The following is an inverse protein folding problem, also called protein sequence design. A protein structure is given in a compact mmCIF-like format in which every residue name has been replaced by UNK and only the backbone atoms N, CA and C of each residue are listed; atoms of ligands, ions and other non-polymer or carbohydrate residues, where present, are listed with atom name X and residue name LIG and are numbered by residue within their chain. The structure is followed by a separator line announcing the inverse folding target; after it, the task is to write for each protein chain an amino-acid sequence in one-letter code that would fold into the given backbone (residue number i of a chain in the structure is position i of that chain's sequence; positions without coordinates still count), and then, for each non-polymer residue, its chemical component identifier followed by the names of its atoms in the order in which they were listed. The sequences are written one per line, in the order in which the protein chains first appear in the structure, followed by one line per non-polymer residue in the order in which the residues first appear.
data_IF_273256641328
#
_entry.id   IF_273256641328
#
_cell.length_a   1.000
_cell.length_b   1.000
_cell.length_c   1.000
_cell.angle_alpha   90.00
_cell.angle_beta   90.00
_cell.angle_gamma   90.00
#
_symmetry.space_group_name_H-M   'P 1'
#
loop_
_entity.id
_entity.type
_entity.pdbx_description
1 polymer ?
#
# COMPACT_ATOMS: atom_id res chain seq x y z
N UNK A 1 17.59 52.52 27.39
CA UNK A 1 16.92 51.91 27.50
C UNK A 1 16.38 50.75 27.24
N UNK A 2 17.03 49.27 27.25
CA UNK A 2 16.85 47.68 26.63
C UNK A 2 15.51 47.92 26.48
N UNK A 3 14.81 47.59 25.49
CA UNK A 3 14.02 46.82 24.94
C UNK A 3 14.15 44.97 24.56
N UNK A 4 13.42 44.38 25.99
CA UNK A 4 13.60 42.93 26.11
C UNK A 4 12.81 42.75 24.63
N UNK A 5 13.35 42.00 23.76
CA UNK A 5 12.80 40.86 22.52
C UNK A 5 12.20 39.76 23.34
N UNK A 6 11.29 38.88 23.20
CA UNK A 6 10.53 37.78 23.74
C UNK A 6 10.80 36.80 22.17
N UNK A 7 11.85 36.25 22.45
CA UNK A 7 11.94 35.41 21.03
C UNK A 7 11.02 33.90 21.61
N UNK A 8 9.88 33.91 21.46
CA UNK A 8 9.62 32.87 21.67
C UNK A 8 8.80 31.81 20.98
N UNK A 9 8.97 30.70 20.57
CA UNK A 9 8.34 29.29 20.70
C UNK A 9 8.20 28.93 18.83
N UNK A 10 9.44 28.92 17.84
CA UNK A 10 9.37 28.41 16.99
C UNK A 10 10.29 26.97 16.60
N UNK A 11 11.32 26.65 18.14
CA UNK A 11 11.82 25.15 18.14
C UNK A 11 10.71 23.74 18.86
N UNK A 12 9.96 24.57 19.70
CA UNK A 12 9.38 23.82 20.82
C UNK A 12 8.26 23.00 19.97
N UNK A 13 7.45 23.70 19.26
CA UNK A 13 6.47 22.85 18.33
C UNK A 13 7.00 22.04 17.04
N UNK A 14 8.29 22.13 16.68
CA UNK A 14 8.87 21.45 15.53
C UNK A 14 9.45 20.22 16.46
N UNK A 15 10.31 20.31 18.17
CA UNK A 15 9.98 19.12 18.74
C UNK A 15 9.15 18.15 18.98
N UNK A 16 8.10 18.61 20.09
CA UNK A 16 6.82 17.97 19.78
C UNK A 16 6.18 17.27 19.12
N UNK A 17 6.45 17.78 17.30
CA UNK A 17 5.89 17.06 16.26
C UNK A 17 6.59 15.99 15.94
N UNK A 18 8.05 15.86 16.24
CA UNK A 18 9.32 14.84 16.08
C UNK A 18 9.11 13.81 16.90
N UNK A 19 9.03 14.37 18.59
CA UNK A 19 8.51 13.30 19.32
C UNK A 19 7.06 12.66 19.45
N UNK A 20 6.35 13.12 18.84
CA UNK A 20 4.78 12.34 18.60
C UNK A 20 4.76 11.52 17.50
N UNK A 21 5.04 11.76 16.46
CA UNK A 21 5.63 11.08 15.84
C UNK A 21 6.55 9.45 15.75
N UNK A 22 7.44 10.01 16.52
CA UNK A 22 8.35 8.84 17.18
C UNK A 22 7.95 7.99 17.94
N UNK A 23 6.84 8.41 18.57
CA UNK A 23 6.29 7.30 20.03
C UNK A 23 5.15 6.80 19.01
N UNK A 24 4.11 7.62 18.22
CA UNK A 24 3.28 6.77 17.46
C UNK A 24 3.92 5.33 16.48
N UNK A 25 5.11 5.19 16.20
CA UNK A 25 5.85 4.41 15.57
C UNK A 25 6.56 3.34 16.26
N UNK A 26 7.09 3.72 17.80
CA UNK A 26 7.32 2.96 18.46
C UNK A 26 7.00 1.69 19.11
N UNK A 27 5.45 1.76 19.27
CA UNK A 27 4.38 1.10 20.33
C UNK A 27 4.00 -0.39 18.85
N UNK A 28 4.38 -0.54 17.83
CA UNK A 28 3.68 -1.54 16.77
C UNK A 28 5.12 -2.16 16.44
N UNK A 29 4.90 -3.72 17.54
CA UNK A 29 6.09 -4.30 16.60
C UNK A 29 5.74 -5.46 15.25
N UNK A 30 6.60 -4.49 14.35
CA UNK A 30 6.54 -5.23 12.79
C UNK A 30 6.78 -7.01 13.05
N UNK A 31 5.75 -7.57 12.82
CA UNK A 31 6.82 -8.99 12.83
C UNK A 31 6.75 -9.30 11.29
N UNK A 32 8.28 -9.80 11.39
CA UNK A 32 8.73 -10.49 9.78
C UNK A 32 7.98 -11.58 9.36
N UNK A 33 7.30 -12.40 10.01
CA UNK A 33 6.57 -13.57 9.75
C UNK A 33 5.69 -13.23 9.01
N UNK A 34 4.96 -12.24 9.24
CA UNK A 34 3.58 -11.49 8.16
C UNK A 34 4.47 -10.92 7.04
N UNK A 35 5.77 -10.72 6.77
CA UNK A 35 6.17 -10.02 5.04
C UNK A 35 6.03 -8.26 5.54
N UNK A 36 5.53 -7.86 6.92
CA UNK A 36 5.59 -6.39 6.58
C UNK A 36 6.56 -5.82 6.35
N UNK A 37 6.74 -4.92 5.68
CA UNK A 37 7.74 -4.37 5.27
C UNK A 37 7.10 -2.98 4.82
N UNK A 38 7.07 -1.86 5.78
CA UNK A 38 5.66 -0.72 5.61
C UNK A 38 6.81 0.31 4.65
N UNK A 39 6.30 1.09 3.64
CA UNK A 39 6.83 1.94 2.67
C UNK A 39 6.82 3.18 2.99
N UNK A 40 7.81 3.50 3.70
CA UNK A 40 7.53 4.96 4.02
C UNK A 40 7.57 6.38 3.47
N UNK A 41 8.47 6.02 2.40
CA UNK A 41 8.83 7.25 1.15
C UNK A 41 7.63 7.94 0.66
N UNK A 42 6.56 9.07 1.10
CA UNK A 42 5.84 9.51 0.78
C UNK A 42 5.94 10.32 -1.32
N UNK A 43 7.03 10.32 -1.43
CA UNK A 43 7.40 10.23 -3.19
C UNK A 43 7.15 9.30 -3.33
N UNK A 44 7.42 8.09 -2.81
CA UNK A 44 6.93 6.50 -3.92
C UNK A 44 5.57 6.32 -3.40
N UNK A 45 5.05 6.42 -2.72
CA UNK A 45 3.83 6.22 -2.35
C UNK A 45 2.75 7.52 -3.44
N UNK A 46 3.13 8.42 -3.84
CA UNK A 46 2.67 9.37 -4.36
C UNK A 46 2.85 8.93 -6.01
N UNK A 47 4.09 8.32 -6.48
CA UNK A 47 4.49 7.79 -7.88
C UNK A 47 3.66 6.32 -7.96
N UNK A 48 3.24 5.34 -6.73
CA UNK A 48 2.41 4.34 -6.84
C UNK A 48 1.04 5.07 -7.83
N UNK A 49 0.36 6.19 -6.59
CA UNK A 49 -1.04 6.33 -6.67
C UNK A 49 -1.21 6.58 -8.35
N UNK A 50 -0.72 7.81 -8.72
CA UNK A 50 -0.26 8.59 -9.69
C UNK A 50 0.02 7.41 -10.62
N UNK A 51 0.44 6.97 -10.74
CA UNK A 51 1.18 5.46 -12.05
C UNK A 51 0.24 4.50 -11.93
N UNK A 52 -0.56 4.67 -11.60
CA UNK A 52 -2.05 3.28 -10.70
C UNK A 52 -2.87 4.13 -11.03
N UNK A 53 -3.18 5.39 -12.07
CA UNK A 53 -4.26 6.06 -13.41
C UNK A 53 -5.67 5.83 -12.17
N UNK A 54 -5.62 6.37 -10.72
CA UNK A 54 -6.84 5.85 -10.10
C UNK A 54 -7.46 7.29 -9.89
N UNK A 55 -8.72 7.44 -10.49
CA UNK A 55 -9.66 7.93 -10.66
C UNK A 55 -10.24 8.80 -9.31
N UNK A 56 -10.89 9.59 -9.60
CA UNK A 56 -11.83 10.08 -8.37
C UNK A 56 -13.27 9.76 -7.92
N UNK A 57 -13.93 8.81 -9.46
CA UNK A 57 -14.91 7.97 -9.48
C UNK A 57 -14.25 6.47 -9.10
N UNK A 58 -13.45 6.17 -8.96
CA UNK A 58 -13.28 4.51 -8.93
C UNK A 58 -13.36 4.13 -7.28
N UNK A 59 -13.48 2.81 -7.43
CA UNK A 59 -13.78 2.09 -5.84
C UNK A 59 -11.94 1.67 -5.83
N UNK A 60 -11.10 1.81 -5.05
CA UNK A 60 -9.90 0.96 -5.21
C UNK A 60 -10.35 0.04 -3.98
N UNK A 61 -9.70 -1.42 -4.57
CA UNK A 61 -8.93 -2.55 -3.58
C UNK A 61 -7.30 -2.28 -3.06
N UNK A 62 -7.49 -1.85 -1.59
CA UNK A 62 -6.04 -1.71 -1.37
C UNK A 62 -5.95 -3.51 -0.51
N UNK A 63 -4.64 -4.13 -0.81
CA UNK A 63 -4.33 -5.43 -0.07
C UNK A 63 -2.82 -4.62 0.90
N UNK A 64 -3.00 -5.34 1.93
CA UNK A 64 -2.07 -5.05 3.10
C UNK A 64 -1.97 -3.41 3.59
N UNK A 65 -3.35 -2.65 3.83
CA UNK A 65 -2.59 -1.41 4.19
C UNK A 65 -1.59 -0.83 5.06
N UNK A 66 -1.23 -1.85 6.09
CA UNK A 66 -0.55 -2.13 7.35
C UNK A 66 -0.83 -0.89 8.05
N UNK A 67 0.40 0.46 7.95
CA UNK A 67 0.02 1.39 8.95
C UNK A 67 -0.59 2.44 8.07
N UNK A 68 -1.32 2.32 7.07
CA UNK A 68 -2.40 3.38 6.27
C UNK A 68 -1.16 4.33 5.68
N UNK A 69 -0.41 4.00 4.98
CA UNK A 69 0.73 5.31 4.15
C UNK A 69 0.10 5.54 2.76
N UNK A 70 -0.05 4.22 2.59
CA UNK A 70 -0.76 4.27 0.64
C UNK A 70 -2.20 4.68 1.25
N UNK A 71 -3.08 3.96 2.20
CA UNK A 71 -4.30 4.15 2.23
C UNK A 71 -5.04 5.77 2.30
N UNK A 72 -4.17 6.70 3.15
CA UNK A 72 -3.97 8.29 3.10
C UNK A 72 -3.85 8.77 1.61
N UNK A 73 -2.98 8.07 1.10
CA UNK A 73 -2.81 9.07 -0.63
C UNK A 73 -4.45 8.28 -1.05
N UNK A 74 -4.62 7.24 -1.11
CA UNK A 74 -5.66 6.61 -2.03
C UNK A 74 -7.12 7.14 -1.87
N UNK A 75 -7.04 7.45 -0.12
CA UNK A 75 -8.40 8.38 0.31
C UNK A 75 -8.65 9.56 -0.51
N UNK A 76 -7.37 10.55 -0.02
CA UNK A 76 -7.17 11.65 -1.31
C UNK A 76 -8.07 12.06 -3.00
N UNK A 77 -7.93 10.52 -3.10
CA UNK A 77 -7.85 10.24 -4.89
C UNK A 77 -9.20 9.93 -5.25
N UNK A 78 -9.40 9.14 -4.68
CA UNK A 78 -10.41 8.03 -5.39
C UNK A 78 -11.85 8.45 -4.31
N UNK A 79 -12.69 7.42 -5.11
CA UNK A 79 -14.02 7.80 -4.63
C UNK A 79 -14.07 6.70 -3.10
N UNK A 80 -14.03 5.70 -3.40
CA UNK A 80 -14.07 4.56 -2.18
C UNK A 80 -12.62 3.99 -1.86
N UNK A 81 -12.22 3.37 -0.76
CA UNK A 81 -10.86 2.67 -0.62
C UNK A 81 -11.81 1.36 0.13
N UNK A 82 -11.34 0.33 -0.63
CA UNK A 82 -11.46 -1.20 0.40
C UNK A 82 -10.39 -1.97 0.94
N UNK A 83 -10.00 -1.51 1.89
CA UNK A 83 -8.64 -2.58 2.84
C UNK A 83 -8.88 -3.87 2.60
N UNK A 84 -8.03 -4.45 2.93
CA UNK A 84 -7.70 -5.81 2.92
C UNK A 84 -7.15 -6.23 4.40
N UNK A 85 -7.00 -6.27 5.33
CA UNK A 85 -5.70 -6.67 6.43
C UNK A 85 -5.81 -7.76 7.31
N UNK A 86 -5.03 -8.24 7.21
CA UNK A 86 -4.82 -10.13 7.90
C UNK A 86 -4.43 -9.20 9.82
N UNK A 87 -3.78 -8.79 9.97
CA UNK A 87 -3.43 -7.67 11.40
C UNK A 87 -4.09 -7.59 11.85
N UNK A 88 -5.06 -7.59 12.81
CA UNK A 88 -5.74 -7.06 13.84
C UNK A 88 -5.60 -4.95 14.30
N UNK A 89 -4.26 -5.63 14.48
CA UNK A 89 -3.94 -4.19 15.36
C UNK A 89 -3.53 -3.72 14.49
N UNK A 90 -3.06 -3.69 12.66
CA UNK A 90 -3.27 -2.72 11.72
C UNK A 90 -4.39 -2.32 11.42
N UNK A 91 -5.63 -3.15 11.56
CA UNK A 91 -6.88 -2.74 11.30
C UNK A 91 -6.68 -1.31 12.43
N UNK A 92 -6.90 -1.82 13.92
CA UNK A 92 -6.91 -0.94 14.59
C UNK A 92 -6.47 0.50 14.63
N UNK A 93 -5.03 0.59 14.26
CA UNK A 93 -4.21 1.66 13.50
C UNK A 93 -4.70 2.26 12.45
N UNK A 94 -5.03 2.10 11.58
CA UNK A 94 -5.60 1.64 10.14
C UNK A 94 -6.89 2.95 10.87
N UNK A 95 -7.21 2.85 11.34
CA UNK A 95 -8.92 3.22 11.65
C UNK A 95 -8.87 4.60 12.55
N UNK A 96 -7.79 4.54 13.48
CA UNK A 96 -7.33 5.43 14.79
C UNK A 96 -6.94 6.52 13.54
N UNK A 97 -5.92 5.90 12.49
CA UNK A 97 -5.46 6.93 11.89
C UNK A 97 -6.59 7.90 10.73
N UNK A 98 -7.29 7.44 10.43
CA UNK A 98 -8.81 7.64 9.47
C UNK A 98 -9.54 8.38 10.08
N UNK A 99 -9.69 8.04 11.55
CA UNK A 99 -11.12 8.68 12.39
C UNK A 99 -10.74 10.27 12.34
N UNK A 100 -11.52 10.62 12.49
CA UNK A 100 -11.79 12.61 12.17
C UNK A 100 -11.40 13.01 11.23
N UNK A 101 -11.15 12.61 10.19
CA UNK A 101 -10.66 12.66 8.85
C UNK A 101 -12.02 12.92 8.16
N UNK A 102 -11.78 14.10 7.38
CA UNK A 102 -13.23 14.06 6.30
C UNK A 102 -13.00 12.68 5.14
N UNK A 103 -12.29 11.87 5.27
CA UNK A 103 -12.28 10.73 4.65
C UNK A 103 -12.68 9.80 5.37
N UNK A 104 -12.92 9.66 6.11
CA UNK A 104 -13.40 8.49 7.12
C UNK A 104 -14.46 7.44 6.54
N UNK A 105 -15.29 8.10 6.31
CA UNK A 105 -16.71 7.54 5.65
C UNK A 105 -16.32 7.02 4.41
N UNK A 106 -15.00 7.05 3.71
CA UNK A 106 -14.89 6.39 2.28
C UNK A 106 -13.92 5.49 2.48
N UNK A 107 -13.53 4.62 3.76
CA UNK A 107 -12.84 3.94 3.85
C UNK A 107 -13.41 2.54 4.42
N UNK A 108 -13.26 1.24 3.93
CA UNK A 108 -13.99 -0.01 4.19
C UNK A 108 -12.61 -0.84 4.09
N UNK A 109 -13.00 -1.26 5.75
CA UNK A 109 -12.01 -2.03 6.23
C UNK A 109 -12.41 -3.64 6.37
N UNK A 110 -11.81 -4.82 5.99
CA UNK A 110 -12.02 -6.37 5.23
C UNK A 110 -11.05 -6.57 6.20
N UNK A 111 -11.23 -7.08 7.86
CA UNK A 111 -10.40 -7.93 8.37
C UNK A 111 -10.13 -9.26 7.91
N UNK A 112 -8.65 -9.65 7.46
CA UNK A 112 -8.80 -11.31 6.62
C UNK A 112 -7.66 -11.36 6.68
N UNK A 113 -8.09 -12.74 6.23
CA UNK A 113 -7.11 -12.84 5.03
C UNK A 113 -7.24 -13.33 3.28
N UNK A 114 -6.70 -12.46 2.80
CA UNK A 114 -6.65 -11.93 1.64
C UNK A 114 -7.08 -13.07 0.10
N UNK A 115 -6.14 -13.91 0.91
CA UNK A 115 -6.71 -15.34 0.18
C UNK A 115 -8.01 -16.28 0.33
N UNK A 116 -8.50 -15.84 1.63
CA UNK A 116 -9.79 -16.61 1.83
C UNK A 116 -10.80 -15.44 1.81
N UNK A 117 -11.22 -14.09 1.99
CA UNK A 117 -12.22 -13.80 1.93
C UNK A 117 -12.37 -12.98 0.56
N UNK A 118 -13.84 -13.11 0.67
CA UNK A 118 -14.68 -12.61 -1.45
C UNK A 118 -14.60 -11.19 -1.00
N UNK A 119 -13.79 -10.69 -2.25
CA UNK A 119 -13.44 -9.50 -2.49
C UNK A 119 -14.80 -8.92 -3.42
N UNK A 120 -15.09 -7.45 -2.77
CA UNK A 120 -16.59 -6.70 -3.04
C UNK A 120 -15.90 -6.41 -4.72
N UNK A 121 -16.73 -5.39 -5.33
CA UNK A 121 -16.65 -4.91 -6.37
C UNK A 121 -15.59 -3.91 -6.36
N UNK A 122 -14.55 -3.65 -7.05
CA UNK A 122 -13.36 -2.78 -7.19
C UNK A 122 -13.08 -2.53 -8.78
N UNK A 123 -12.79 -0.81 -9.33
CA UNK A 123 -12.05 -0.53 -10.46
C UNK A 123 -10.88 -1.14 -10.12
N UNK A 124 -10.11 -0.94 -9.46
CA UNK A 124 -8.18 -0.91 -9.90
C UNK A 124 -7.92 -1.29 -7.95
N UNK A 125 -7.02 -2.00 -8.65
CA UNK A 125 -5.98 -2.77 -7.38
C UNK A 125 -5.04 -1.98 -7.40
N UNK A 126 -4.72 -1.49 -5.94
CA UNK A 126 -3.16 -0.91 -5.42
C UNK A 126 -2.93 -1.19 -3.94
N UNK A 127 -1.60 -2.14 -4.45
CA UNK A 127 -0.90 -3.07 -3.31
C UNK A 127 0.46 -2.86 -3.35
N UNK A 128 1.15 -2.69 -1.78
CA UNK A 128 2.57 -2.90 -1.52
C UNK A 128 2.13 -5.06 -1.05
N UNK A 129 2.35 -5.59 -1.68
CA UNK A 129 2.30 -7.19 -1.60
C UNK A 129 2.59 -7.46 -0.16
N UNK A 130 2.30 -8.41 0.60
CA UNK A 130 3.42 -9.38 1.61
C UNK A 130 3.86 -10.79 0.59
N UNK A 131 4.91 -10.20 0.53
CA UNK A 131 5.68 -10.95 -0.23
C UNK A 131 5.27 -12.69 -0.25
N UNK A 132 5.34 -13.21 0.85
CA UNK A 132 4.84 -14.63 0.74
C UNK A 132 3.55 -14.50 0.22
N UNK A 133 2.41 -14.34 -0.09
CA UNK A 133 1.00 -14.57 -0.84
C UNK A 133 1.28 -13.99 -1.74
N UNK A 134 2.50 -13.64 -3.00
CA UNK A 134 2.69 -13.37 -4.13
C UNK A 134 2.34 -13.52 -5.30
N UNK A 135 2.18 -15.08 -4.98
CA UNK A 135 1.62 -15.74 -6.56
C UNK A 135 0.32 -16.24 -6.14
N UNK A 136 -0.38 -16.90 -5.30
CA UNK A 136 -1.81 -16.75 -5.13
C UNK A 136 -2.12 -15.97 -4.96
N UNK A 137 -2.02 -14.89 -4.82
CA UNK A 137 -2.26 -13.10 -4.62
C UNK A 137 -2.90 -12.90 -6.28
N UNK A 138 -2.20 -13.02 -6.91
CA UNK A 138 -1.92 -12.59 -8.76
C UNK A 138 -2.46 -13.71 -9.44
N UNK A 139 -2.78 -15.03 -8.83
CA UNK A 139 -4.44 -15.91 -9.54
C UNK A 139 -5.24 -15.59 -8.90
N UNK A 140 -5.60 -15.01 -7.37
CA UNK A 140 -6.90 -14.34 -7.12
C UNK A 140 -7.55 -13.69 -7.90
N UNK A 141 -6.75 -12.18 -8.00
CA UNK A 141 -6.77 -11.17 -8.88
C UNK A 141 -7.05 -11.51 -9.88
N UNK A 142 -6.53 -12.72 -11.15
CA UNK A 142 -6.90 -13.18 -12.44
C UNK A 142 -8.02 -13.81 -12.51
N UNK A 143 -8.49 -14.53 -11.29
CA UNK A 143 -9.79 -15.06 -11.37
C UNK A 143 -11.02 -14.06 -10.83
N UNK A 144 -10.87 -13.35 -10.41
CA UNK A 144 -12.03 -12.34 -9.85
C UNK A 144 -12.75 -11.77 -10.81
N UNK A 145 -14.16 -11.55 -10.93
CA UNK A 145 -15.05 -11.25 -11.26
C UNK A 145 -16.31 -10.59 -10.68
N UNK A 146 -16.38 -9.17 -11.14
CA UNK A 146 -16.31 -8.62 -12.63
C UNK A 146 -14.83 -7.82 -12.74
N UNK A 147 -14.61 -8.47 -14.00
CA UNK A 147 -12.85 -8.34 -14.32
C UNK A 147 -12.82 -6.42 -13.82
N UNK A 148 -11.58 -6.08 -13.17
CA UNK A 148 -11.51 -4.79 -13.03
C UNK A 148 -10.68 -4.22 -13.80
N UNK A 149 -10.54 -2.75 -13.66
CA UNK A 149 -9.48 -2.25 -14.80
C UNK A 149 -8.13 -2.02 -14.90
N UNK A 150 -7.42 -2.34 -13.66
CA UNK A 150 -5.97 -1.96 -13.75
C UNK A 150 -5.91 -2.94 -11.91
N UNK A 151 -4.71 -3.17 -12.05
CA UNK A 151 -3.80 -3.35 -11.17
C UNK A 151 -2.30 -2.91 -10.83
N UNK A 152 -2.07 -2.33 -9.51
CA UNK A 152 -0.60 -1.61 -9.24
C UNK A 152 -0.03 -2.21 -8.08
N UNK A 153 1.07 -3.02 -8.33
CA UNK A 153 1.33 -4.29 -7.60
C UNK A 153 2.56 -4.15 -7.61
N UNK A 154 3.40 -3.68 -5.67
CA UNK A 154 4.76 -3.99 -5.79
C UNK A 154 4.73 -5.55 -5.43
N UNK A 155 6.44 -5.88 -5.97
CA UNK A 155 6.83 -7.27 -5.48
C UNK A 155 8.14 -7.70 -5.36
N UNK A 156 8.39 -8.28 -5.01
CA UNK A 156 9.82 -8.34 -4.53
C UNK A 156 10.45 -8.40 -6.48
N UNK A 157 11.60 -8.04 -6.84
CA UNK A 157 12.29 -7.84 -7.88
C UNK A 157 11.83 -9.21 -8.78
N UNK A 158 12.63 -9.81 -8.28
CA UNK A 158 12.29 -11.27 -8.91
C UNK A 158 11.34 -11.74 -9.28
N UNK A 159 10.36 -11.74 -8.66
CA UNK A 159 9.06 -12.34 -8.72
C UNK A 159 8.10 -11.21 -9.91
N UNK A 160 8.71 -10.12 -9.85
CA UNK A 160 7.96 -8.77 -10.68
C UNK A 160 8.25 -9.39 -11.98
N UNK A 161 9.34 -9.50 -12.34
CA UNK A 161 10.42 -9.45 -13.47
C UNK A 161 9.66 -10.73 -14.19
N UNK A 162 9.76 -12.26 -13.35
CA UNK A 162 9.41 -13.37 -14.35
C UNK A 162 7.60 -12.89 -14.40
N UNK A 163 6.59 -11.71 -13.99
CA UNK A 163 5.52 -11.58 -14.26
C UNK A 163 5.79 -10.64 -16.39
N UNK A 164 6.42 -9.91 -16.29
CA UNK A 164 6.85 -9.14 -17.56
C UNK A 164 7.73 -9.51 -18.04
N UNK A 165 8.77 -10.60 -18.19
CA UNK A 165 9.58 -10.79 -18.90
C UNK A 165 8.61 -11.60 -20.52
N UNK A 166 8.93 -11.39 -21.95
CA UNK A 166 8.89 -12.07 -22.73
C UNK A 166 8.86 -13.62 -23.06
N UNK A 167 8.35 -14.37 -23.68
CA UNK A 167 8.72 -15.73 -24.27
C UNK A 167 10.60 -15.84 -24.79
N UNK A 168 10.80 -16.60 -24.26
CA UNK A 168 12.18 -17.38 -24.75
C UNK A 168 13.39 -16.40 -23.79
N UNK A 169 12.55 -15.80 -22.40
CA UNK A 169 13.40 -15.14 -21.55
C UNK A 169 14.04 -16.10 -20.51
N UNK A 170 15.31 -16.72 -19.94
CA UNK A 170 15.43 -17.43 -19.08
C UNK A 170 14.52 -17.67 -17.59
N UNK A 171 14.15 -16.49 -17.07
CA UNK A 171 12.45 -16.31 -16.14
C UNK A 171 11.77 -16.91 -16.71
N UNK A 172 11.20 -16.80 -17.85
CA UNK A 172 9.78 -17.03 -18.30
C UNK A 172 9.33 -18.39 -17.90
N UNK A 173 8.13 -18.66 -17.51
CA UNK A 173 8.12 -19.49 -16.71
C UNK A 173 6.32 -19.85 -16.40
N UNK A 174 5.87 -20.94 -16.29
CA UNK A 174 4.13 -20.96 -16.02
C UNK A 174 3.65 -19.69 -15.37
N UNK A 175 4.23 -18.95 -14.44
CA UNK A 175 3.53 -17.57 -13.67
C UNK A 175 3.43 -16.69 -14.89
N UNK A 176 4.57 -17.02 -15.72
CA UNK A 176 4.34 -15.52 -16.80
C UNK A 176 3.41 -15.52 -18.00
N UNK A 177 3.31 -17.49 -17.95
CA UNK A 177 2.01 -17.65 -19.20
C UNK A 177 0.91 -17.61 -19.21
N UNK A 178 0.67 -17.60 -17.17
CA UNK A 178 -1.11 -17.66 -16.69
C UNK A 178 -1.33 -16.30 -16.31
N UNK A 179 0.04 -15.32 -16.35
CA UNK A 179 -0.56 -14.45 -16.06
C UNK A 179 -0.44 -13.09 -17.55
N UNK A 180 0.25 -13.44 -18.64
CA UNK A 180 0.25 -12.68 -19.60
C UNK A 180 -1.36 -13.42 -20.80
N UNK A 181 -1.58 -14.51 -20.97
CA UNK A 181 -3.14 -15.28 -20.83
C UNK A 181 -4.22 -14.04 -20.61
N UNK A 182 -3.70 -13.76 -19.70
CA UNK A 182 -4.97 -13.27 -18.92
C UNK A 182 -4.86 -11.64 -18.79
N UNK A 183 -3.86 -10.80 -18.01
CA UNK A 183 -3.76 -9.37 -18.31
C UNK A 183 -1.69 -9.35 -18.77
N UNK A 184 -2.57 -8.01 -19.31
CA UNK A 184 -1.20 -7.61 -19.83
C UNK A 184 -0.37 -7.02 -18.89
N UNK A 185 1.13 -6.68 -18.91
CA UNK A 185 2.38 -7.13 -17.56
C UNK A 185 3.03 -5.96 -17.86
N UNK A 186 3.26 -4.71 -17.14
CA UNK A 186 4.15 -3.54 -17.26
C UNK A 186 5.06 -3.21 -16.23
N UNK A 187 6.63 -3.50 -16.20
CA UNK A 187 7.40 -2.53 -14.87
C UNK A 187 7.21 -1.34 -15.26
N UNK A 188 6.74 -0.47 -14.03
CA UNK A 188 6.16 0.79 -13.80
C UNK A 188 7.02 1.54 -13.17
N UNK A 189 7.81 0.53 -12.16
CA UNK A 189 8.81 1.59 -11.20
C UNK A 189 10.02 0.39 -10.08
N UNK A 190 10.98 1.36 -10.13
CA UNK A 190 11.81 0.17 -9.41
C UNK A 190 12.26 1.06 -7.72
N UNK A 191 12.00 0.48 -7.05
CA UNK A 191 12.03 0.79 -5.41
C UNK A 191 13.17 0.44 -4.58
N UNK A 192 14.02 1.01 -4.25
CA UNK A 192 14.79 0.70 -3.41
C UNK A 192 14.52 0.45 -1.78
N UNK A 193 15.36 -0.53 -1.51
CA UNK A 193 15.11 -0.79 -0.14
C UNK A 193 14.89 0.10 1.63
N UNK A 194 15.37 0.51 1.04
CA UNK A 194 15.88 1.97 2.21
C UNK A 194 14.28 2.70 2.19
N UNK A 195 13.56 2.60 1.46
CA UNK A 195 12.27 2.91 0.81
C UNK A 195 11.28 2.56 2.20
N UNK A 196 11.63 1.70 2.68
CA UNK A 196 10.53 0.58 3.71
C UNK A 196 11.12 0.43 5.04
N UNK A 197 10.36 -0.02 5.81
CA UNK A 197 10.43 -0.08 7.62
C UNK A 197 9.48 -1.13 7.95
N UNK A 198 10.77 -2.28 8.33
CA UNK A 198 12.04 -2.58 8.19
C UNK A 198 12.07 -3.18 6.89
N UNK A 199 13.66 -3.04 5.96
CA UNK A 199 13.69 -3.09 4.79
C UNK A 199 13.62 -4.57 4.33
N UNK A 200 13.26 -4.73 3.27
CA UNK A 200 13.00 -6.34 2.69
C UNK A 200 13.97 -7.26 2.91
#
# INVERSE_FOLDING_TARGET
MSGAGIRVAGGVAKRAKKGAEKAAYQGIQFLKSYGQHILKNPMIVNAIVEKGGVKSTDVVLEIGPGTGNLTMRLLETAKKVVAVEFDPRMVLELQRRVQGTPHAANLSIISGDFLKVDLPYFDVCIANVPYQISSPLVFKLLAHRPVFRAATLMFQREFAMRLCVPPGDPLYCRLSVNTQLLARTTHILKVGKNNFRPPP
#
